data_IF_176735675620
#
_entry.id   IF_176735675620
#
_cell.length_a   1.000
_cell.length_b   1.000
_cell.length_c   1.000
_cell.angle_alpha   90.00
_cell.angle_beta   90.00
_cell.angle_gamma   90.00
#
_symmetry.space_group_name_H-M   'P 1'
#
loop_
_entity.id
_entity.type
_entity.pdbx_description
1 polymer ?
#
# COMPACT_ATOMS: atom_id res chain seq x y z
N UNK A 1 -4.26 14.62 5.42
CA UNK A 1 -3.83 12.87 4.87
C UNK A 1 -3.44 12.51 3.88
N UNK A 2 -2.20 12.66 3.33
CA UNK A 2 -1.65 12.54 2.12
C UNK A 2 -0.77 11.27 2.64
N UNK A 3 -0.96 10.18 1.39
CA UNK A 3 -0.49 8.54 1.43
C UNK A 3 -1.23 7.59 1.38
N UNK A 4 -2.30 7.62 0.83
CA UNK A 4 -3.22 6.45 0.44
C UNK A 4 -3.03 5.89 -0.67
N UNK A 5 -2.09 5.44 -1.50
CA UNK A 5 -1.97 4.92 -2.47
C UNK A 5 -2.65 3.55 -2.68
N UNK A 6 -3.58 3.20 -3.86
CA UNK A 6 -3.53 4.07 -4.99
C UNK A 6 -4.91 4.72 -4.44
N UNK A 7 -5.75 5.32 -3.65
CA UNK A 7 -7.14 6.16 -3.41
C UNK A 7 -6.59 7.23 -3.25
N UNK A 8 -6.50 8.47 -4.10
CA UNK A 8 -6.62 9.80 -3.55
C UNK A 8 -7.29 10.36 -3.42
N UNK A 9 -8.90 10.23 -3.56
CA UNK A 9 -10.10 10.89 -2.83
C UNK A 9 -11.04 9.45 -3.20
N UNK A 10 -12.10 9.83 -1.75
CA UNK A 10 -12.76 8.93 -1.75
C UNK A 10 -14.25 10.05 -1.30
N UNK A 11 -15.31 9.63 -1.85
CA UNK A 11 -16.75 10.20 -1.02
C UNK A 11 -17.79 9.56 -0.98
N UNK A 12 -18.38 9.44 0.32
CA UNK A 12 -19.60 8.73 0.59
C UNK A 12 -20.91 10.06 -0.16
N UNK A 13 -21.80 9.22 -0.39
CA UNK A 13 -22.89 10.25 -1.38
C UNK A 13 -24.46 9.85 -0.53
N UNK A 14 -24.06 9.14 0.98
CA UNK A 14 -25.42 8.73 1.57
C UNK A 14 -25.24 9.00 3.23
N UNK A 15 -26.00 9.89 3.81
CA UNK A 15 -27.66 9.88 3.57
C UNK A 15 -28.12 10.61 3.01
N UNK A 16 -29.39 10.37 1.79
CA UNK A 16 -30.39 11.38 1.41
C UNK A 16 -30.68 12.97 1.68
N UNK A 17 -30.70 12.91 2.71
CA UNK A 17 -31.49 14.03 3.81
C UNK A 17 -30.54 14.71 4.63
N UNK A 18 -29.11 15.25 4.41
CA UNK A 18 -29.12 16.20 4.37
C UNK A 18 -27.90 17.53 3.91
N UNK A 19 -28.66 18.44 4.67
CA UNK A 19 -27.87 19.53 3.81
C UNK A 19 -26.19 19.89 3.24
N UNK A 20 -25.34 19.06 3.99
CA UNK A 20 -24.27 19.21 3.71
C UNK A 20 -24.43 17.86 2.14
N UNK A 21 -25.00 16.66 2.02
CA UNK A 21 -24.76 15.95 1.42
C UNK A 21 -25.17 16.11 -0.20
N UNK A 22 -26.36 17.55 0.06
CA UNK A 22 -26.74 18.44 -1.10
C UNK A 22 -25.34 19.28 -1.84
N UNK A 23 -25.07 19.79 -0.52
CA UNK A 23 -23.84 20.40 -1.05
C UNK A 23 -22.78 19.77 -1.64
N UNK A 24 -22.15 18.58 -1.05
CA UNK A 24 -21.11 17.57 -1.38
C UNK A 24 -21.40 17.16 -3.04
N UNK A 25 -22.76 17.47 -3.66
CA UNK A 25 -23.12 16.67 -4.44
C UNK A 25 -23.00 17.97 -5.70
N UNK A 26 -23.40 18.80 -5.58
CA UNK A 26 -22.93 20.11 -6.55
C UNK A 26 -20.83 20.63 -6.79
N UNK A 27 -20.08 19.72 -6.06
CA UNK A 27 -19.11 19.72 -6.29
C UNK A 27 -18.22 18.61 -6.88
N UNK A 28 -18.74 17.51 -7.94
CA UNK A 28 -18.71 16.43 -8.37
C UNK A 28 -16.58 15.95 -7.91
N UNK A 29 -16.62 15.02 -7.82
CA UNK A 29 -15.09 14.09 -7.73
C UNK A 29 -14.60 13.90 -9.51
N UNK A 30 -14.14 15.12 -9.62
CA UNK A 30 -13.26 14.73 -11.33
C UNK A 30 -11.78 14.09 -11.23
N UNK A 31 -11.60 13.01 -11.83
CA UNK A 31 -10.83 12.21 -12.52
C UNK A 31 -9.65 12.90 -12.70
N UNK A 32 -8.20 13.54 -12.49
CA UNK A 32 -7.33 13.81 -13.11
C UNK A 32 -6.74 12.91 -13.96
N UNK A 33 -6.12 13.32 -14.62
CA UNK A 33 -4.92 12.75 -15.61
C UNK A 33 -4.46 11.63 -14.90
N UNK A 34 -4.20 9.96 -15.68
CA UNK A 34 -4.13 9.25 -15.24
C UNK A 34 -4.83 8.30 -13.54
N UNK A 35 -6.03 9.59 -13.58
CA UNK A 35 -7.03 8.64 -12.39
C UNK A 35 -7.81 8.32 -13.32
N UNK A 36 -8.60 7.33 -12.31
CA UNK A 36 -9.80 6.69 -12.90
C UNK A 36 -10.69 6.86 -11.99
N UNK A 37 -12.43 7.39 -11.61
CA UNK A 37 -13.33 7.26 -10.87
C UNK A 37 -13.91 5.93 -11.26
N UNK A 38 -13.92 5.51 -9.91
CA UNK A 38 -14.62 4.31 -9.71
C UNK A 38 -15.62 4.81 -8.79
N UNK A 39 -16.99 4.72 -8.90
CA UNK A 39 -18.37 4.54 -8.74
C UNK A 39 -19.24 3.45 -8.32
N UNK A 40 -19.96 3.30 -6.77
CA UNK A 40 -20.75 2.33 -6.35
C UNK A 40 -22.22 2.74 -6.43
N UNK A 41 -23.24 1.81 -7.66
CA UNK A 41 -24.60 2.07 -7.40
C UNK A 41 -25.20 0.96 -6.75
N UNK A 42 -26.09 0.92 -5.21
CA UNK A 42 -26.13 -0.76 -5.10
C UNK A 42 -25.54 -1.31 -5.05
N UNK A 43 -24.63 -1.43 -4.67
CA UNK A 43 -23.49 -2.62 -4.41
C UNK A 43 -23.06 -2.46 -5.93
N UNK A 44 -22.94 -2.52 -7.16
CA UNK A 44 -22.46 -2.43 -8.38
C UNK A 44 -21.35 -1.39 -8.67
N UNK A 45 -20.27 -1.90 -9.02
CA UNK A 45 -19.44 -0.66 -9.04
C UNK A 45 -19.31 -1.01 -10.68
N UNK A 46 -19.04 0.05 -10.75
CA UNK A 46 -18.47 0.87 -12.37
C UNK A 46 -17.30 1.85 -12.13
N UNK A 47 -17.04 2.22 -13.36
CA UNK A 47 -15.62 3.15 -14.25
C UNK A 47 -16.60 3.56 -15.34
N UNK A 48 -16.34 5.34 -14.93
CA UNK A 48 -16.73 5.81 -16.27
C UNK A 48 -16.12 7.65 -15.30
N UNK A 49 -16.73 8.10 -16.61
CA UNK A 49 -15.75 10.01 -16.74
C UNK A 49 -16.82 10.86 -15.45
N UNK A 50 -17.82 10.18 -15.20
CA UNK A 50 -19.30 10.79 -14.62
C UNK A 50 -19.40 10.16 -13.44
N UNK A 51 -19.95 10.52 -12.61
CA UNK A 51 -21.08 9.49 -11.46
C UNK A 51 -22.34 9.51 -11.99
N UNK A 52 -22.82 8.68 -12.14
CA UNK A 52 -24.52 8.81 -12.73
C UNK A 52 -25.33 8.41 -11.39
N UNK A 53 -26.59 9.02 -11.98
CA UNK A 53 -27.10 9.77 -10.85
C UNK A 53 -27.78 9.85 -9.58
N UNK A 54 -27.36 7.49 -9.44
CA UNK A 54 -27.94 7.65 -7.96
C UNK A 54 -26.57 7.15 -7.67
N UNK A 55 -25.78 7.17 -7.72
CA UNK A 55 -24.60 6.59 -7.18
C UNK A 55 -24.39 6.81 -5.21
N UNK A 56 -23.90 5.72 -5.03
CA UNK A 56 -24.34 5.93 -3.57
C UNK A 56 -22.44 5.95 -2.99
N UNK A 57 -21.44 5.75 -3.56
CA UNK A 57 -20.16 6.44 -3.50
C UNK A 57 -19.56 6.70 -4.53
N UNK A 58 -18.03 7.66 -4.64
CA UNK A 58 -17.54 7.76 -5.71
C UNK A 58 -15.70 8.01 -5.06
N UNK A 59 -14.81 7.30 -5.70
CA UNK A 59 -13.80 6.79 -5.19
C UNK A 59 -13.07 7.39 -6.45
N UNK A 60 -11.61 8.10 -6.55
CA UNK A 60 -10.75 8.50 -7.56
C UNK A 60 -9.36 7.90 -7.26
N UNK A 61 -9.37 6.64 -7.86
CA UNK A 61 -7.90 5.80 -8.03
C UNK A 61 -6.93 6.06 -9.19
N UNK A 62 -5.80 6.50 -8.36
CA UNK A 62 -4.51 6.36 -9.21
C UNK A 62 -4.37 5.50 -9.77
N UNK A 63 -4.13 5.73 -11.38
CA UNK A 63 -4.09 4.68 -12.31
C UNK A 63 -2.48 4.17 -12.92
N UNK A 64 -1.73 6.09 -12.58
CA UNK A 64 -0.54 5.55 -13.21
C UNK A 64 0.65 4.27 -13.01
N UNK A 65 0.72 4.21 -14.11
CA UNK A 65 2.23 3.14 -14.13
C UNK A 65 3.27 3.26 -13.65
N UNK A 66 3.70 2.67 -12.67
CA UNK A 66 4.92 2.59 -12.43
C UNK A 66 5.02 3.46 -11.12
N UNK A 67 3.96 3.79 -9.98
CA UNK A 67 3.82 4.80 -9.52
C UNK A 67 4.92 3.70 -8.07
N UNK A 68 5.89 4.40 -7.64
CA UNK A 68 6.57 4.10 -6.77
C UNK A 68 6.43 3.97 -5.05
N UNK A 69 6.31 3.26 -4.18
CA UNK A 69 6.08 3.20 -3.14
C UNK A 69 6.80 2.30 -2.42
N UNK A 70 7.33 3.07 -1.05
CA UNK A 70 8.94 2.72 -0.31
C UNK A 70 8.26 1.72 0.86
N UNK A 71 9.27 1.49 1.75
CA UNK A 71 8.57 0.61 2.44
C UNK A 71 9.87 0.21 3.65
N UNK A 72 10.14 0.95 4.56
CA UNK A 72 11.41 1.17 5.52
C UNK A 72 10.54 0.06 6.22
N UNK A 73 12.00 -0.55 6.97
CA UNK A 73 11.87 -1.82 8.31
C UNK A 73 13.24 -1.71 9.09
N UNK A 74 13.27 -2.12 10.08
CA UNK A 74 14.14 -2.70 10.56
C UNK A 74 14.11 -4.49 10.70
N UNK A 75 15.34 -4.65 10.51
CA UNK A 75 15.33 -6.11 10.12
C UNK A 75 16.20 -6.40 11.72
N UNK A 76 15.81 -7.28 12.20
CA UNK A 76 16.78 -7.79 13.09
C UNK A 76 17.62 -8.94 13.19
N UNK A 77 18.17 -9.18 13.35
CA UNK A 77 19.50 -10.60 13.78
C UNK A 77 18.95 -11.72 14.39
N UNK A 78 18.98 -12.69 14.36
CA UNK A 78 18.60 -13.72 15.24
C UNK A 78 19.12 -13.52 16.55
N UNK A 79 20.06 -13.12 16.67
CA UNK A 79 21.04 -13.00 18.05
C UNK A 79 20.45 -11.94 18.42
N UNK A 80 19.67 -10.36 18.34
CA UNK A 80 18.64 -9.27 18.53
C UNK A 80 19.43 -8.43 19.30
N UNK A 81 21.14 -8.69 18.25
CA UNK A 81 21.85 -7.22 18.96
C UNK A 81 22.55 -6.85 17.84
N UNK A 82 21.98 -6.81 17.02
CA UNK A 82 22.23 -5.72 15.36
C UNK A 82 20.94 -6.06 14.70
N UNK A 83 20.80 -4.43 13.99
CA UNK A 83 19.31 -4.01 13.49
C UNK A 83 19.92 -3.87 11.97
N UNK A 84 19.10 -3.82 10.98
CA UNK A 84 19.33 -3.26 9.77
C UNK A 84 18.61 -2.20 9.22
N UNK A 85 18.50 -1.23 8.92
CA UNK A 85 17.62 -0.06 8.48
C UNK A 85 17.53 -0.39 7.15
N UNK A 86 16.45 -0.65 6.66
CA UNK A 86 16.09 -1.35 5.06
C UNK A 86 15.16 -0.13 4.67
N UNK A 87 15.32 -0.01 3.69
CA UNK A 87 14.06 0.77 2.43
C UNK A 87 13.77 -0.32 1.56
N UNK A 88 12.67 -0.70 1.36
CA UNK A 88 12.18 -1.89 -0.02
C UNK A 88 11.59 -0.85 -1.05
N UNK A 89 12.08 -0.43 -2.22
CA UNK A 89 11.28 0.03 -3.24
C UNK A 89 10.42 -0.69 -4.33
N UNK A 90 9.44 -0.49 -4.31
CA UNK A 90 8.39 -1.03 -5.47
C UNK A 90 7.80 -0.45 -6.82
N UNK A 91 7.92 -1.08 -7.60
CA UNK A 91 7.05 -0.66 -8.25
C UNK A 91 5.27 -0.85 -8.29
N UNK A 92 4.54 -0.34 -8.39
CA UNK A 92 3.16 -0.63 -8.41
C UNK A 92 2.57 0.01 -9.59
N UNK A 93 1.27 -0.72 -9.96
CA UNK A 93 0.36 -0.39 -11.11
C UNK A 93 -1.08 -1.01 -10.80
N UNK A 94 -1.83 -0.19 -10.79
CA UNK A 94 -3.19 -0.92 -10.72
C UNK A 94 -3.90 -1.25 -11.86
N UNK A 95 -4.08 -2.29 -12.00
CA UNK A 95 -4.67 -3.20 -12.90
C UNK A 95 -5.85 -3.45 -13.27
N UNK A 96 -6.86 -2.97 -12.14
CA UNK A 96 -8.33 -3.31 -11.53
C UNK A 96 -8.35 -2.23 -10.23
N UNK A 97 -9.15 -0.71 -10.87
CA UNK A 97 -9.69 -0.08 -9.94
C UNK A 97 -10.74 -0.23 -9.08
N UNK A 98 -11.74 -1.31 -9.50
CA UNK A 98 -13.20 -1.99 -9.14
C UNK A 98 -12.26 -2.42 -7.82
N UNK A 99 -11.49 -3.42 -7.98
CA UNK A 99 -10.80 -4.47 -6.97
C UNK A 99 -10.34 -3.95 -6.07
N UNK A 100 -9.35 -2.52 -6.30
CA UNK A 100 -9.19 -1.86 -4.78
C UNK A 100 -10.40 -1.19 -4.19
N UNK A 101 -11.26 -0.73 -4.86
CA UNK A 101 -12.54 0.30 -4.67
C UNK A 101 -13.50 -1.12 -3.21
N UNK A 102 -13.66 -2.37 -3.87
CA UNK A 102 -14.02 -3.20 -3.48
C UNK A 102 -13.56 -3.59 -2.07
N UNK A 103 -12.24 -3.85 -2.09
CA UNK A 103 -11.40 -4.30 -1.07
C UNK A 103 -11.56 -3.38 0.00
N UNK A 104 -11.59 -2.00 0.10
CA UNK A 104 -12.07 -0.90 0.96
C UNK A 104 -13.05 -1.11 1.92
N UNK A 105 -13.98 -1.39 0.86
CA UNK A 105 -15.60 -1.57 1.55
C UNK A 105 -15.29 -2.70 2.78
N UNK A 106 -14.80 -3.64 1.93
CA UNK A 106 -15.25 -5.33 2.30
C UNK A 106 -13.96 -5.27 3.96
N UNK A 107 -13.41 -4.55 4.10
CA UNK A 107 -12.12 -4.30 5.07
C UNK A 107 -10.99 -5.16 4.58
N UNK A 108 -10.52 -5.54 3.27
CA UNK A 108 -9.81 -5.55 3.05
C UNK A 108 -8.12 -4.77 2.39
N UNK A 109 -7.26 -5.38 2.32
CA UNK A 109 -5.99 -4.31 2.37
C UNK A 109 -5.74 -3.37 0.98
N UNK A 110 -6.18 -2.68 1.05
CA UNK A 110 -6.34 -1.41 -0.55
C UNK A 110 -5.28 -0.18 -0.02
N UNK A 111 -4.55 -0.22 0.91
CA UNK A 111 -3.52 0.70 1.28
C UNK A 111 -2.06 -0.28 0.67
N UNK A 112 -1.86 0.32 -0.54
CA UNK A 112 -0.18 -0.46 -0.65
C UNK A 112 0.49 -0.64 0.00
N UNK A 113 0.84 0.48 0.64
CA UNK A 113 2.25 0.98 1.50
C UNK A 113 1.90 0.20 2.69
N UNK A 114 1.13 0.34 3.33
CA UNK A 114 0.25 -0.82 4.27
C UNK A 114 0.39 -1.94 4.52
N UNK A 115 0.22 -2.25 3.44
CA UNK A 115 0.18 -3.74 3.31
C UNK A 115 1.33 -4.44 3.18
N UNK A 116 2.17 -3.81 1.97
CA UNK A 116 3.49 -4.54 1.59
C UNK A 116 4.33 -4.02 2.66
N UNK A 117 3.94 -3.31 3.94
CA UNK A 117 5.07 -3.04 5.26
C UNK A 117 4.50 -4.16 6.04
N UNK A 118 3.14 -5.08 5.88
CA UNK A 118 2.73 -5.69 6.60
C UNK A 118 3.68 -7.58 6.00
N UNK A 119 4.15 -7.26 5.36
CA UNK A 119 4.47 -8.45 4.70
C UNK A 119 5.21 -9.44 5.62
N UNK A 120 4.52 -11.19 5.93
CA UNK A 120 4.78 -11.93 6.53
C UNK A 120 6.11 -12.34 6.05
N UNK A 121 7.05 -11.78 4.61
CA UNK A 121 7.96 -12.73 4.59
C UNK A 121 8.92 -12.22 4.89
N UNK A 122 8.97 -11.21 5.72
CA UNK A 122 10.02 -10.39 6.58
C UNK A 122 10.21 -10.65 7.80
N UNK A 123 9.48 -11.41 7.99
CA UNK A 123 9.38 -12.00 9.39
C UNK A 123 10.46 -13.42 9.55
N UNK A 124 10.18 -14.05 8.36
CA UNK A 124 11.10 -15.10 7.99
C UNK A 124 12.40 -14.65 7.14
N UNK A 125 12.65 -13.81 7.07
CA UNK A 125 14.13 -13.41 6.57
C UNK A 125 15.25 -13.22 8.04
N UNK A 126 14.14 -12.46 9.11
CA UNK A 126 15.12 -12.05 10.77
C UNK A 126 15.23 -13.77 10.91
N UNK A 127 15.08 -15.03 10.74
CA UNK A 127 15.66 -16.00 11.03
C UNK A 127 16.93 -16.46 10.64
N UNK A 128 17.33 -16.01 9.39
CA UNK A 128 18.24 -16.25 8.32
C UNK A 128 19.40 -15.47 7.90
N UNK A 129 19.34 -14.14 8.52
CA UNK A 129 20.08 -12.95 8.45
C UNK A 129 21.52 -13.27 8.57
N UNK A 130 22.39 -13.69 7.65
CA UNK A 130 24.02 -12.87 8.29
C UNK A 130 24.43 -11.86 9.65
N UNK A 131 24.87 -12.02 10.36
CA UNK A 131 25.61 -10.88 11.32
C UNK A 131 26.55 -10.38 10.60
N UNK A 132 26.72 -8.69 10.81
CA UNK A 132 27.38 -8.32 10.03
C UNK A 132 28.04 -8.23 8.62
N UNK A 133 26.87 -8.19 8.10
CA UNK A 133 26.73 -8.42 6.36
C UNK A 133 25.74 -7.73 5.58
N UNK A 134 25.90 -6.51 5.61
CA UNK A 134 24.74 -5.68 4.68
C UNK A 134 24.63 -6.33 3.35
N UNK A 135 25.81 -6.86 2.50
CA UNK A 135 25.32 -7.30 1.22
C UNK A 135 25.19 -8.51 1.11
N UNK A 136 25.20 -9.39 2.50
CA UNK A 136 24.20 -10.98 2.24
C UNK A 136 22.85 -9.84 2.76
N UNK A 137 22.93 -9.22 3.86
CA UNK A 137 21.26 -8.86 4.17
C UNK A 137 20.84 -8.17 3.11
N UNK A 138 21.01 -7.42 1.85
CA UNK A 138 20.52 -7.04 0.38
C UNK A 138 20.08 -8.54 -0.31
N UNK A 139 21.18 -9.28 -0.65
CA UNK A 139 20.65 -10.09 -1.64
C UNK A 139 19.90 -11.32 -0.68
N UNK A 140 19.86 -11.61 0.10
CA UNK A 140 18.32 -12.23 0.92
C UNK A 140 17.78 -11.55 0.78
N UNK A 141 17.47 -10.31 0.92
CA UNK A 141 16.32 -9.28 0.75
C UNK A 141 16.10 -9.37 -0.72
N UNK A 142 16.64 -9.46 -1.31
CA UNK A 142 16.43 -9.23 -3.07
C UNK A 142 16.08 -10.99 -3.70
N UNK A 143 16.54 -11.91 -3.05
CA UNK A 143 16.32 -13.36 -3.17
C UNK A 143 14.69 -13.35 -2.92
N UNK A 144 14.37 -12.63 -1.44
CA UNK A 144 12.52 -13.28 -0.87
C UNK A 144 11.89 -12.16 -2.02
N UNK A 145 12.65 -11.09 -2.54
CA UNK A 145 11.27 -10.28 -2.68
C UNK A 145 11.33 -10.24 -4.64
N UNK A 146 12.21 -10.59 -5.51
CA UNK A 146 12.76 -10.58 -6.57
C UNK A 146 11.34 -11.75 -7.64
N UNK A 147 11.92 -13.11 -6.40
CA UNK A 147 11.09 -13.83 -7.37
C UNK A 147 9.41 -13.85 -7.30
N UNK A 148 8.58 -12.70 -7.40
CA UNK A 148 7.05 -12.85 -7.68
C UNK A 148 6.44 -12.06 -8.36
N UNK A 149 5.38 -12.22 -9.00
CA UNK A 149 4.27 -11.26 -8.69
C UNK A 149 3.20 -11.36 -8.11
N UNK A 150 2.66 -9.97 -7.61
CA UNK A 150 2.16 -9.09 -6.78
C UNK A 150 1.64 -10.31 -5.08
N UNK A 151 2.53 -10.43 -4.35
CA UNK A 151 2.14 -10.25 -3.12
C UNK A 151 0.36 -10.80 -3.22
N UNK A 152 0.38 -11.96 -2.70
CA UNK A 152 -1.43 -11.98 -1.92
C UNK A 152 -1.49 -11.15 -1.40
N UNK A 153 -3.20 -10.46 -2.09
CA UNK A 153 -4.09 -9.83 -0.96
C UNK A 153 -3.37 -8.10 -1.45
N UNK A 154 -2.95 -7.50 -2.13
CA UNK A 154 -3.41 -6.29 -2.98
C UNK A 154 -4.36 -6.22 -4.06
N UNK A 155 -5.78 -6.76 -3.92
CA UNK A 155 -6.66 -6.35 -5.43
C UNK A 155 -6.99 -5.20 -6.23
N UNK A 156 -6.07 -5.81 -7.29
CA UNK A 156 -6.22 -4.59 -8.19
C UNK A 156 -4.93 -4.12 -8.63
N UNK A 157 -4.19 -3.93 -7.29
CA UNK A 157 -2.90 -3.91 -7.51
C UNK A 157 -1.24 -5.23 -8.20
N UNK A 158 -1.04 -4.57 -9.09
CA UNK A 158 0.48 -5.47 -9.50
C UNK A 158 1.58 -4.81 -8.74
N UNK A 159 2.37 -5.20 -8.18
CA UNK A 159 3.53 -4.91 -7.16
C UNK A 159 4.47 -5.16 -7.83
N UNK A 160 5.60 -4.92 -8.76
CA UNK A 160 6.83 -5.63 -8.51
C UNK A 160 8.21 -4.96 -7.72
N UNK A 161 9.02 -5.81 -6.99
CA UNK A 161 9.98 -5.43 -6.26
C UNK A 161 11.15 -4.69 -7.92
N UNK A 162 11.50 -3.36 -7.20
CA UNK A 162 12.19 -2.74 -8.32
C UNK A 162 14.10 -2.56 -7.34
N UNK A 163 14.21 -2.38 -6.18
CA UNK A 163 15.31 -2.50 -5.04
C UNK A 163 15.41 -2.51 -3.21
N UNK A 164 16.23 -3.10 -3.27
CA UNK A 164 16.26 -2.91 -1.71
C UNK A 164 17.81 -2.52 -1.46
N UNK A 165 17.82 -1.10 -0.52
CA UNK A 165 18.70 -0.69 0.14
C UNK A 165 18.61 -1.33 1.78
N UNK A 166 20.08 -0.96 2.09
CA UNK A 166 20.60 -1.87 3.36
C UNK A 166 21.46 -0.76 3.62
N UNK A 167 21.33 -0.31 4.94
CA UNK A 167 21.90 1.07 5.58
C UNK A 167 22.66 0.13 7.18
N UNK A 168 23.58 0.58 7.21
CA UNK A 168 24.78 -0.36 8.01
C UNK A 168 24.01 -0.37 9.51
N UNK A 169 24.58 -1.52 9.80
CA UNK A 169 23.64 -2.01 11.34
C UNK A 169 23.56 -1.07 12.03
N UNK A 170 23.51 -1.26 12.81
CA UNK A 170 23.04 -0.65 14.51
C UNK A 170 22.87 -1.11 15.50
N UNK A 171 23.61 -1.27 16.44
CA UNK A 171 23.93 -1.81 17.04
C UNK A 171 22.33 -1.60 18.75
N UNK A 172 21.62 -2.94 19.13
CA UNK A 172 21.09 -2.55 20.06
C UNK A 172 21.46 -2.84 21.39
N UNK A 173 21.35 -1.28 21.83
CA UNK A 173 21.59 -0.92 23.13
C UNK A 173 20.44 -1.54 24.09
N UNK A 174 20.71 -2.57 24.56
CA UNK A 174 19.84 -3.14 25.74
C UNK A 174 19.88 -2.02 26.68
N UNK A 175 19.60 -1.31 27.85
CA UNK A 175 20.07 -0.94 29.01
C UNK A 175 19.04 -2.29 29.43
N UNK A 176 20.00 -2.97 30.15
CA UNK A 176 19.40 -3.54 30.98
C UNK A 176 19.40 -2.34 32.28
N UNK A 177 18.44 -2.65 32.91
CA UNK A 177 17.82 -1.58 34.23
C UNK A 177 18.37 -2.45 35.10
N UNK A 178 19.90 -2.14 35.45
CA UNK A 178 20.43 -2.91 36.72
C UNK A 178 19.42 -2.50 38.08
N UNK A 179 18.64 -3.41 38.74
CA UNK A 179 17.81 -3.39 39.95
C UNK A 179 18.57 -3.63 41.13
#
# INVERSE_FOLDING_TARGET
MRNRYPIVRHRELRPRCRWDAWRERRSPLIAGTGQVLVHETDGVYGTGPSVPGPAAAVTVVDVHHGARVYVRRLLTTPGGHLEYPVTVLFRCTVVDPVAVVRARRTGGPWDVRRALAEDPRYRNLTRVLPEDDENGVREALTALLAPRPAHRDIPGVRVEFERADVEPARQIINYETEA
#
